data_IF_037479540873
#
_entry.id   IF_037479540873
#
_cell.length_a   1.000
_cell.length_b   1.000
_cell.length_c   1.000
_cell.angle_alpha   90.00
_cell.angle_beta   90.00
_cell.angle_gamma   90.00
#
_symmetry.space_group_name_H-M   'P 1'
#
loop_
_entity.id
_entity.type
_entity.pdbx_description
1 polymer ?
#
# COMPACT_ATOMS: atom_id res chain seq x y z
N UNK A 1 -33.40 14.99 22.72
CA UNK A 1 -33.91 13.77 22.55
C UNK A 1 -33.96 12.66 23.35
N UNK A 2 -34.95 12.71 24.63
CA UNK A 2 -34.89 12.04 25.53
C UNK A 2 -35.16 10.19 25.72
N UNK A 3 -36.20 9.77 24.30
CA UNK A 3 -36.19 8.35 23.74
C UNK A 3 -35.59 7.73 22.75
N UNK A 4 -34.83 7.95 22.62
CA UNK A 4 -33.82 6.63 21.35
C UNK A 4 -34.42 5.43 21.44
N UNK A 5 -34.24 4.99 20.41
CA UNK A 5 -34.50 3.20 19.75
C UNK A 5 -33.33 3.14 18.45
N UNK A 6 -33.32 2.33 18.26
CA UNK A 6 -32.49 1.89 16.99
C UNK A 6 -32.59 2.40 15.64
N UNK A 7 -33.91 2.99 14.94
CA UNK A 7 -34.46 3.86 14.07
C UNK A 7 -34.09 5.28 14.23
N UNK A 8 -34.18 6.03 15.48
CA UNK A 8 -34.10 7.13 15.46
C UNK A 8 -32.45 7.81 15.78
N UNK A 9 -31.55 6.75 16.65
CA UNK A 9 -30.28 7.06 16.81
C UNK A 9 -29.78 7.57 15.68
N UNK A 10 -29.46 7.00 14.78
CA UNK A 10 -28.46 7.80 13.54
C UNK A 10 -28.74 8.92 13.68
N UNK A 11 -29.83 9.70 13.74
CA UNK A 11 -30.60 10.91 13.05
C UNK A 11 -30.22 11.99 14.60
N UNK A 12 -30.34 11.42 15.62
CA UNK A 12 -29.47 11.79 16.79
C UNK A 12 -28.10 12.04 16.85
N UNK A 13 -27.24 11.27 16.11
CA UNK A 13 -25.96 11.50 16.12
C UNK A 13 -25.54 12.38 15.00
N UNK A 14 -26.33 12.22 13.82
CA UNK A 14 -25.69 13.44 13.11
C UNK A 14 -26.27 14.75 13.39
N UNK A 15 -26.94 14.83 13.49
CA UNK A 15 -27.76 16.01 14.61
C UNK A 15 -26.72 17.08 15.17
N UNK A 16 -26.15 16.43 16.09
CA UNK A 16 -24.49 16.46 16.78
C UNK A 16 -23.21 17.36 16.07
N UNK A 17 -23.56 16.71 14.43
CA UNK A 17 -22.60 16.92 13.26
C UNK A 17 -23.28 18.34 12.85
N UNK A 18 -24.47 18.73 13.35
CA UNK A 18 -24.67 20.45 12.47
C UNK A 18 -24.16 21.65 12.41
N UNK A 19 -23.43 21.73 13.17
CA UNK A 19 -22.70 23.10 13.62
C UNK A 19 -21.15 22.98 13.70
N UNK A 20 -20.64 21.73 12.55
CA UNK A 20 -19.32 21.78 12.28
C UNK A 20 -18.80 22.93 11.34
N UNK A 21 -17.58 23.39 11.60
CA UNK A 21 -17.58 24.40 10.73
C UNK A 21 -16.77 24.28 9.35
N UNK A 22 -16.56 23.24 9.53
CA UNK A 22 -15.73 22.45 8.02
C UNK A 22 -17.17 21.47 7.16
N UNK A 23 -17.57 21.80 6.27
CA UNK A 23 -18.43 21.06 5.34
C UNK A 23 -17.80 20.12 4.61
N UNK A 24 -16.36 19.72 4.83
CA UNK A 24 -15.92 18.21 4.09
C UNK A 24 -15.86 17.65 5.37
N UNK A 25 -15.20 17.97 6.68
CA UNK A 25 -15.25 17.05 7.74
C UNK A 25 -16.94 16.78 8.00
N UNK A 26 -18.18 17.54 8.07
CA UNK A 26 -19.31 17.72 8.42
C UNK A 26 -19.72 16.28 7.18
N UNK A 27 -19.57 16.69 6.40
CA UNK A 27 -20.18 15.04 5.00
C UNK A 27 -19.61 13.83 5.62
N UNK A 28 -18.02 13.95 5.83
CA UNK A 28 -17.04 12.74 6.12
C UNK A 28 -17.63 12.16 7.32
N UNK A 29 -18.33 12.64 8.52
CA UNK A 29 -18.37 11.99 9.78
C UNK A 29 -19.78 12.04 9.61
N UNK A 30 -21.18 12.57 9.10
CA UNK A 30 -22.34 12.09 8.72
C UNK A 30 -22.24 11.05 7.81
N UNK A 31 -21.46 10.77 6.76
CA UNK A 31 -22.04 9.63 5.90
C UNK A 31 -21.04 8.23 6.62
N UNK A 32 -20.19 8.42 7.51
CA UNK A 32 -19.42 7.18 8.09
C UNK A 32 -20.17 6.71 9.12
N UNK A 33 -21.02 7.76 10.37
CA UNK A 33 -22.15 7.12 11.37
C UNK A 33 -23.35 6.77 10.31
N UNK A 34 -23.78 6.75 9.18
CA UNK A 34 -25.06 6.27 8.50
C UNK A 34 -24.63 5.35 8.34
N UNK A 35 -23.27 4.84 8.04
CA UNK A 35 -22.72 3.71 7.04
C UNK A 35 -22.25 2.80 8.36
N UNK A 36 -22.17 3.16 9.16
CA UNK A 36 -21.49 2.42 10.50
C UNK A 36 -22.62 1.85 11.30
N UNK A 37 -23.72 2.81 11.36
CA UNK A 37 -25.26 2.39 11.98
C UNK A 37 -26.36 1.27 11.11
N UNK A 38 -25.98 1.42 9.75
CA UNK A 38 -26.14 0.65 8.95
C UNK A 38 -25.94 -0.87 8.93
N UNK A 39 -24.71 -0.76 8.91
CA UNK A 39 -23.97 -2.23 9.38
C UNK A 39 -24.79 -2.49 10.15
N UNK A 40 -24.04 -2.42 11.76
CA UNK A 40 -24.48 -2.73 12.75
C UNK A 40 -26.27 -3.10 13.00
N UNK A 41 -27.04 -2.62 12.47
CA UNK A 41 -28.47 -3.23 12.01
C UNK A 41 -28.58 -4.41 11.13
N UNK A 42 -27.70 -4.28 9.68
CA UNK A 42 -28.01 -5.59 8.94
C UNK A 42 -27.59 -6.75 9.89
N UNK A 43 -26.83 -6.63 10.55
CA UNK A 43 -25.95 -7.61 10.86
C UNK A 43 -26.46 -8.35 12.35
N UNK A 44 -27.43 -7.56 12.98
CA UNK A 44 -27.72 -7.36 14.32
C UNK A 44 -26.80 -7.77 15.20
N UNK A 45 -26.02 -6.64 15.26
CA UNK A 45 -24.58 -6.74 16.03
C UNK A 45 -24.72 -6.68 17.59
N UNK A 46 -24.45 -8.18 17.91
CA UNK A 46 -24.81 -7.92 19.43
C UNK A 46 -23.42 -7.67 20.07
N UNK A 47 -24.14 -7.34 21.96
CA UNK A 47 -23.39 -6.89 22.20
C UNK A 47 -21.72 -7.79 22.97
N UNK A 48 -21.91 -8.39 22.77
CA UNK A 48 -20.56 -9.59 23.00
C UNK A 48 -19.98 -9.84 21.59
N UNK A 49 -20.25 -9.55 20.17
CA UNK A 49 -19.68 -9.00 18.92
C UNK A 49 -18.75 -8.06 19.14
N UNK A 50 -20.43 -7.02 19.54
CA UNK A 50 -19.58 -5.50 19.70
C UNK A 50 -18.15 -5.28 20.87
N UNK A 51 -18.62 -5.93 22.25
CA UNK A 51 -17.12 -5.84 22.82
C UNK A 51 -15.69 -6.35 22.15
N UNK A 52 -15.82 -7.52 21.41
CA UNK A 52 -14.98 -8.14 20.96
C UNK A 52 -14.43 -7.18 19.71
N UNK A 53 -15.39 -6.66 19.07
CA UNK A 53 -14.80 -5.97 18.05
C UNK A 53 -14.27 -4.50 18.66
N UNK A 54 -14.58 -3.72 19.86
CA UNK A 54 -13.54 -3.34 20.80
C UNK A 54 -12.00 -3.09 20.99
N UNK A 55 -12.40 -4.47 21.30
CA UNK A 55 -10.87 -5.45 21.52
C UNK A 55 -10.42 -5.82 20.65
N UNK A 56 -10.57 -5.98 19.22
CA UNK A 56 -10.09 -6.24 18.36
C UNK A 56 -9.39 -4.62 18.04
N UNK A 57 -10.22 -3.70 18.06
CA UNK A 57 -9.63 -2.15 17.23
C UNK A 57 -8.42 -1.62 18.38
N UNK A 58 -8.49 -1.93 19.72
CA UNK A 58 -7.83 -1.58 20.85
C UNK A 58 -6.15 -2.50 20.89
N UNK A 59 -6.55 -3.64 20.79
CA UNK A 59 -5.03 -4.35 20.01
C UNK A 59 -4.41 -3.93 19.03
N UNK A 60 -5.12 -3.85 17.98
CA UNK A 60 -4.57 -3.29 16.36
C UNK A 60 -3.72 -1.80 17.68
N UNK A 61 -4.39 -0.63 18.00
CA UNK A 61 -3.98 0.08 18.49
C UNK A 61 -2.44 -0.15 19.50
N UNK A 62 -2.79 -1.19 20.29
CA UNK A 62 -1.24 -1.45 20.94
C UNK A 62 -0.12 -2.17 20.39
N UNK A 63 -0.57 -2.42 18.70
CA UNK A 63 0.31 -3.18 18.21
C UNK A 63 1.11 -2.41 17.17
N UNK A 64 0.79 -1.17 17.28
CA UNK A 64 1.11 0.19 16.11
C UNK A 64 2.46 0.40 17.31
N UNK A 65 3.79 0.90 16.36
CA UNK A 65 4.73 1.60 16.90
C UNK A 65 5.27 2.72 15.85
N UNK A 66 6.61 3.37 15.79
CA UNK A 66 7.33 4.07 14.78
C UNK A 66 7.53 3.14 13.86
N UNK A 67 7.71 1.46 13.66
CA UNK A 67 8.10 0.84 12.58
C UNK A 67 6.86 0.23 12.24
N UNK A 68 5.92 0.02 12.71
CA UNK A 68 4.55 -1.05 12.31
C UNK A 68 3.47 0.14 12.51
N UNK A 69 2.45 0.03 11.60
CA UNK A 69 1.15 0.32 11.26
C UNK A 69 0.32 -0.60 11.32
N UNK A 70 -0.36 -1.17 12.47
CA UNK A 70 -1.68 -2.20 12.22
C UNK A 70 -2.97 -1.35 11.81
N UNK A 71 -2.76 -0.01 11.71
CA UNK A 71 -3.85 0.68 11.77
C UNK A 71 -4.35 0.49 10.22
N UNK A 72 -2.80 0.97 9.19
CA UNK A 72 -2.82 0.62 7.94
C UNK A 72 -2.62 -0.68 7.42
N UNK A 73 -2.22 -1.72 8.07
CA UNK A 73 -2.46 -2.94 7.54
C UNK A 73 -3.88 -3.42 7.78
N UNK A 74 -4.54 -3.54 8.71
CA UNK A 74 -6.07 -3.58 8.49
C UNK A 74 -6.71 -2.87 7.36
N UNK A 75 -6.53 -1.56 7.01
CA UNK A 75 -6.66 -0.80 6.02
C UNK A 75 -6.61 -1.25 4.66
N UNK A 76 -5.54 -2.20 4.71
CA UNK A 76 -5.02 -3.06 3.54
C UNK A 76 -5.77 -4.32 3.41
N UNK A 77 -5.60 -4.92 4.24
CA UNK A 77 -6.50 -6.10 4.09
C UNK A 77 -7.73 -6.30 4.37
N UNK A 78 -8.48 -5.02 4.33
CA UNK A 78 -10.25 -4.75 4.03
C UNK A 78 -10.37 -4.10 2.78
N UNK A 79 -9.13 -3.88 1.94
CA UNK A 79 -9.08 -3.39 0.80
C UNK A 79 -9.35 -1.91 0.90
N UNK A 80 -9.58 -1.14 1.99
CA UNK A 80 -9.75 0.20 1.97
C UNK A 80 -8.49 1.48 1.29
N UNK A 81 -8.03 1.03 1.11
CA UNK A 81 -5.92 1.53 0.94
C UNK A 81 -6.45 1.33 -0.67
N UNK A 82 -6.73 0.18 -1.07
CA UNK A 82 -6.81 0.20 -2.72
C UNK A 82 -7.91 1.39 -3.14
N UNK A 83 -9.19 0.77 -2.23
CA UNK A 83 -10.48 1.80 -2.48
C UNK A 83 -9.97 3.29 -2.93
N UNK A 84 -9.15 3.62 -1.85
CA UNK A 84 -8.63 5.01 -1.75
C UNK A 84 -7.46 5.30 -2.79
N UNK A 85 -7.01 4.68 -3.39
CA UNK A 85 -6.21 4.80 -4.60
C UNK A 85 -6.73 4.71 -5.55
N UNK A 86 -7.78 4.05 -5.78
CA UNK A 86 -8.54 3.89 -7.00
C UNK A 86 -9.52 5.62 -7.35
N UNK A 87 -9.96 5.70 -6.27
CA UNK A 87 -10.97 7.15 -6.09
C UNK A 87 -10.21 8.41 -6.12
N UNK A 88 -8.71 8.32 -6.41
CA UNK A 88 -7.62 9.55 -6.37
C UNK A 88 -7.15 9.09 -7.08
N UNK A 89 -6.81 8.34 -7.62
CA UNK A 89 -5.91 8.15 -9.31
C UNK A 89 -7.03 7.23 -9.88
N UNK A 90 -7.92 8.20 -10.39
CA UNK A 90 -8.90 7.86 -11.74
C UNK A 90 -8.19 8.94 -12.71
N UNK A 91 -7.50 7.61 -13.52
CA UNK A 91 -6.31 8.49 -14.51
C UNK A 91 -6.68 8.51 -16.00
N UNK A 92 -6.35 9.61 -16.70
CA UNK A 92 -6.42 9.36 -18.56
C UNK A 92 -5.97 7.85 -18.93
N UNK A 93 -6.38 7.48 -19.63
CA UNK A 93 -6.10 6.23 -20.23
C UNK A 93 -5.17 6.23 -21.08
N UNK A 94 -3.67 5.00 -20.86
CA UNK A 94 -2.71 5.32 -21.08
C UNK A 94 -1.39 5.28 -19.95
N UNK A 95 -2.00 6.47 -18.64
CA UNK A 95 -1.10 6.62 -17.53
C UNK A 95 -0.92 4.80 -16.96
N UNK A 96 0.35 4.96 -16.33
CA UNK A 96 0.62 4.00 -15.74
C UNK A 96 -0.51 3.50 -14.47
N UNK A 97 -0.90 2.91 -14.26
CA UNK A 97 -1.98 2.36 -12.67
C UNK A 97 -1.42 2.61 -11.55
N UNK A 98 -1.94 3.16 -10.60
CA UNK A 98 -1.27 3.07 -9.10
C UNK A 98 -1.78 2.52 -8.15
N UNK A 99 -0.98 1.92 -7.47
CA UNK A 99 -1.21 0.84 -6.05
C UNK A 99 -0.72 1.21 -5.00
N UNK A 100 -1.25 0.86 -3.99
CA UNK A 100 -0.39 0.87 -2.21
C UNK A 100 0.42 1.40 -2.13
N UNK A 101 1.05 2.09 -1.10
CA UNK A 101 1.85 2.53 -0.78
C UNK A 101 2.81 1.59 -0.30
N UNK A 102 2.17 1.15 0.54
CA UNK A 102 2.90 -0.53 1.59
C UNK A 102 3.37 0.70 2.74
N UNK A 103 3.64 -0.66 3.62
CA UNK A 103 4.44 0.52 5.22
C UNK A 103 5.54 0.58 5.11
N UNK A 104 6.21 0.12 4.34
CA UNK A 104 8.30 -0.43 4.29
C UNK A 104 8.77 0.88 3.00
N UNK A 105 7.81 1.87 3.01
CA UNK A 105 8.98 3.31 2.72
C UNK A 105 9.24 4.11 3.57
N UNK A 106 10.58 4.30 3.59
CA UNK A 106 11.30 5.59 4.02
C UNK A 106 11.82 6.61 3.25
N UNK A 107 12.01 7.65 4.09
CA UNK A 107 12.65 8.99 3.65
C UNK A 107 14.08 9.08 3.46
N UNK A 108 14.77 9.66 2.83
CA UNK A 108 16.14 9.67 2.84
C UNK A 108 17.09 8.24 2.00
N UNK A 109 16.13 7.46 1.39
CA UNK A 109 17.32 6.66 0.39
C UNK A 109 18.14 7.31 -0.10
N UNK A 110 19.02 6.11 -0.50
CA UNK A 110 20.50 6.96 -0.79
C UNK A 110 20.32 6.95 -2.20
N UNK A 111 21.20 7.79 -2.70
CA UNK A 111 21.13 7.96 -4.36
C UNK A 111 21.52 7.45 -5.39
N UNK A 112 21.58 6.72 -6.26
CA UNK A 112 22.68 5.80 -7.14
C UNK A 112 22.40 6.62 -8.62
N UNK A 113 23.66 6.55 -9.29
CA UNK A 113 23.95 6.72 -10.81
C UNK A 113 23.10 5.40 -11.36
N UNK A 114 22.97 5.83 -12.56
CA UNK A 114 22.61 4.75 -13.75
C UNK A 114 23.60 3.41 -13.83
N UNK A 115 22.88 1.99 -14.31
CA UNK A 115 23.65 0.61 -13.67
C UNK A 115 24.17 0.58 -12.52
N UNK A 116 24.25 1.38 -11.45
CA UNK A 116 24.33 1.39 -9.65
C UNK A 116 23.44 0.19 -9.69
N UNK A 117 24.23 -0.69 -8.38
CA UNK A 117 23.55 -1.35 -7.92
C UNK A 117 22.84 -1.26 -6.45
N UNK A 118 20.82 -1.16 -6.67
CA UNK A 118 20.21 -0.70 -5.16
C UNK A 118 20.07 -1.74 -4.27
N UNK A 119 20.64 -2.95 -4.66
CA UNK A 119 21.01 -4.25 -3.94
C UNK A 119 21.40 -3.75 -2.60
N UNK A 120 22.13 -3.28 -3.09
CA UNK A 120 23.43 -2.34 -2.10
C UNK A 120 23.59 -3.66 -0.80
N UNK A 121 23.56 -4.88 -1.28
CA UNK A 121 24.06 -6.09 -0.46
C UNK A 121 23.31 -6.73 0.22
N UNK A 122 21.85 -6.27 -0.42
CA UNK A 122 20.71 -7.25 -0.20
C UNK A 122 20.83 -8.64 -0.48
N UNK A 123 20.35 -9.72 0.25
CA UNK A 123 20.67 -10.97 -0.58
C UNK A 123 19.53 -11.62 -1.21
N UNK A 124 20.23 -12.60 -2.94
CA UNK A 124 19.08 -12.71 -3.25
C UNK A 124 19.31 -12.46 -4.78
N UNK A 125 18.94 -12.83 -6.03
CA UNK A 125 19.84 -13.69 -7.45
C UNK A 125 19.83 -11.73 -8.08
N UNK A 126 20.69 -11.50 -8.73
CA UNK A 126 20.80 -10.44 -9.52
C UNK A 126 19.64 -10.28 -10.70
N UNK A 127 19.10 -8.85 -10.61
CA UNK A 127 18.11 -8.66 -11.31
C UNK A 127 18.64 -7.75 -11.89
N UNK A 128 18.48 -7.52 -13.44
CA UNK A 128 18.68 -5.87 -13.90
C UNK A 128 17.22 -5.35 -13.71
N UNK A 129 16.78 -3.71 -13.97
CA UNK A 129 15.89 -3.41 -13.89
C UNK A 129 16.54 -2.04 -14.91
N UNK A 130 14.76 -2.32 -15.61
CA UNK A 130 15.29 -0.83 -16.31
C UNK A 130 14.00 -0.54 -17.54
N UNK A 131 13.61 0.70 -17.92
CA UNK A 131 12.38 1.55 -17.85
C UNK A 131 12.65 2.48 -18.59
N UNK A 132 11.93 3.67 -18.74
CA UNK A 132 11.78 5.00 -19.43
C UNK A 132 10.24 5.64 -18.46
N UNK A 133 10.23 6.79 -17.98
CA UNK A 133 9.75 7.62 -18.08
C UNK A 133 8.85 8.68 -19.02
N UNK A 134 7.59 8.21 -19.31
CA UNK A 134 7.23 9.04 -19.99
C UNK A 134 5.74 9.96 -20.17
N UNK A 135 5.58 10.95 -20.74
CA UNK A 135 4.34 11.07 -20.65
C UNK A 135 3.12 10.78 -21.55
N UNK A 136 2.31 11.04 -21.61
CA UNK A 136 0.75 10.65 -22.40
C UNK A 136 0.92 11.00 -23.43
N UNK A 137 1.88 11.64 -24.55
CA UNK A 137 1.93 12.37 -25.56
C UNK A 137 3.31 11.62 -26.08
N UNK A 138 4.05 10.66 -25.07
CA UNK A 138 4.85 9.96 -25.38
C UNK A 138 6.53 10.61 -25.11
N UNK A 139 6.55 12.12 -24.89
CA UNK A 139 7.83 13.03 -24.28
C UNK A 139 8.56 12.12 -23.50
N UNK A 140 9.50 12.21 -23.91
CA UNK A 140 10.55 11.90 -22.47
C UNK A 140 10.15 12.76 -20.85
N UNK A 141 10.12 12.40 -19.99
CA UNK A 141 10.24 13.50 -18.91
C UNK A 141 11.31 13.01 -18.22
N UNK A 142 12.13 14.04 -18.77
CA UNK A 142 13.34 14.15 -18.18
C UNK A 142 13.45 14.74 -16.70
N UNK A 143 14.78 14.05 -15.71
CA UNK A 143 14.98 14.15 -14.51
C UNK A 143 13.89 14.15 -13.61
N UNK A 144 13.18 13.16 -13.81
CA UNK A 144 12.00 12.58 -13.10
C UNK A 144 12.66 11.70 -11.97
N UNK A 145 12.26 11.69 -10.75
CA UNK A 145 12.69 11.51 -9.74
C UNK A 145 12.23 10.11 -9.39
N UNK A 146 12.67 8.89 -9.15
CA UNK A 146 12.53 7.69 -9.18
C UNK A 146 13.04 6.51 -8.20
N UNK A 147 12.47 6.92 -6.95
CA UNK A 147 12.19 6.30 -5.98
C UNK A 147 11.58 4.57 -5.66
N UNK A 148 12.33 3.65 -5.76
CA UNK A 148 12.37 2.07 -5.67
C UNK A 148 12.96 1.75 -4.51
N UNK A 149 11.62 0.97 -4.08
CA UNK A 149 12.02 -0.05 -2.64
C UNK A 149 12.00 -1.62 -3.04
N UNK A 150 12.55 -2.50 -2.44
CA UNK A 150 11.56 -3.90 -2.34
C UNK A 150 12.25 -4.48 -1.02
N UNK A 151 11.27 -6.33 -0.76
CA UNK A 151 11.72 -6.54 -0.10
C UNK A 151 13.56 -7.34 -0.66
N UNK A 152 14.36 -8.49 0.22
CA UNK A 152 15.41 -9.49 -0.41
C UNK A 152 14.44 -10.70 -0.57
N UNK A 153 15.32 -11.46 -0.99
CA UNK A 153 14.67 -12.97 -1.13
C UNK A 153 14.74 -13.40 0.04
N UNK A 154 14.73 -13.29 0.90
CA UNK A 154 14.17 -13.77 2.66
C UNK A 154 12.89 -12.98 3.20
N UNK A 155 11.79 -12.35 2.03
CA UNK A 155 10.83 -11.51 2.00
C UNK A 155 11.15 -10.13 3.17
N UNK A 156 12.02 -9.72 3.71
CA UNK A 156 12.24 -8.68 4.53
C UNK A 156 12.50 -7.38 3.57
N UNK A 157 12.26 -6.34 3.86
CA UNK A 157 12.76 -4.57 3.64
C UNK A 157 13.81 -4.71 4.81
N UNK A 158 14.42 -3.30 4.57
CA UNK A 158 15.86 -3.47 5.26
C UNK A 158 15.57 -2.97 6.45
N UNK A 159 14.34 -1.87 6.31
CA UNK A 159 13.70 -1.61 7.94
C UNK A 159 13.34 -2.56 8.59
N UNK A 160 12.54 -3.48 8.46
CA UNK A 160 12.69 -4.72 9.20
C UNK A 160 13.38 -5.32 9.67
N UNK A 161 15.00 -5.34 9.42
CA UNK A 161 16.41 -5.64 9.99
C UNK A 161 17.02 -5.10 10.93
N UNK A 162 17.31 -5.35 12.30
CA UNK A 162 18.34 -4.69 13.00
C UNK A 162 19.70 -4.86 13.03
N UNK A 163 20.49 -6.00 11.64
CA UNK A 163 21.81 -6.17 11.61
C UNK A 163 22.37 -5.53 10.57
N UNK A 164 21.49 -4.20 9.72
CA UNK A 164 21.89 -3.73 9.28
C UNK A 164 22.93 -2.04 9.39
N UNK A 165 24.17 -2.25 8.48
CA UNK A 165 24.47 -0.79 8.75
C UNK A 165 24.57 0.05 7.44
N UNK A 166 23.65 -0.42 6.88
CA UNK A 166 23.27 0.78 5.78
C UNK A 166 22.09 0.32 4.80
N UNK A 167 21.48 1.26 4.51
CA UNK A 167 20.34 0.87 3.53
C UNK A 167 20.09 -0.17 2.47
N UNK A 168 19.43 -0.73 2.22
CA UNK A 168 19.37 -1.99 1.13
C UNK A 168 18.28 -2.25 0.29
N UNK A 169 18.22 -2.71 -0.60
CA UNK A 169 17.12 -2.80 -1.41
C UNK A 169 16.11 -1.43 -2.03
N UNK A 170 16.75 -0.33 -1.68
CA UNK A 170 16.13 0.84 -2.24
C UNK A 170 16.87 1.70 -2.35
N UNK A 171 16.57 3.01 -2.93
CA UNK A 171 17.16 4.12 -3.61
C UNK A 171 16.67 4.90 -4.88
N UNK A 172 17.08 5.77 -4.76
CA UNK A 172 16.30 6.91 -5.53
C UNK A 172 17.46 7.27 -7.05
N UNK A 173 17.13 7.20 -8.09
CA UNK A 173 17.37 7.23 -8.78
C UNK A 173 16.75 8.34 -10.02
N UNK A 174 17.16 9.36 -11.24
CA UNK A 174 16.87 9.92 -11.58
C UNK A 174 16.96 9.63 -13.32
N UNK A 175 15.97 10.28 -13.76
CA UNK A 175 15.61 9.64 -15.76
C UNK A 175 16.24 10.71 -16.49
N UNK A 176 17.18 9.95 -17.30
CA UNK A 176 17.92 10.65 -18.59
C UNK A 176 17.27 11.45 -19.14
N UNK A 177 18.16 12.19 -20.46
CA UNK A 177 17.60 13.00 -21.18
C UNK A 177 17.16 12.24 -21.92
N UNK A 178 16.82 11.08 -22.84
CA UNK A 178 15.80 10.16 -23.14
C UNK A 178 14.76 9.57 -22.34
N UNK A 179 14.72 10.04 -20.91
CA UNK A 179 13.59 9.90 -20.34
C UNK A 179 13.77 8.53 -19.27
N UNK A 180 14.97 7.78 -19.66
CA UNK A 180 15.22 6.31 -19.47
C UNK A 180 16.07 6.03 -17.68
N UNK A 181 15.87 5.12 -17.21
CA UNK A 181 16.47 5.09 -15.78
C UNK A 181 16.65 2.96 -15.90
N UNK A 182 17.91 3.06 -15.43
CA UNK A 182 18.29 1.72 -14.94
C UNK A 182 19.20 1.01 -13.94
N UNK A 183 19.20 0.47 -13.49
CA UNK A 183 20.25 -0.18 -12.19
C UNK A 183 19.77 -1.86 -12.17
N UNK A 184 20.91 -2.49 -11.06
CA UNK A 184 20.81 -3.60 -10.32
C UNK A 184 20.11 -3.62 -9.11
N UNK A 185 19.12 -4.91 -9.00
CA UNK A 185 18.37 -5.00 -7.57
C UNK A 185 18.87 -6.49 -7.33
N UNK A 186 18.21 -7.18 -6.57
CA UNK A 186 17.80 -8.62 -6.30
C UNK A 186 16.13 -8.97 -7.06
N UNK A 187 16.16 -10.37 -7.51
CA UNK A 187 14.66 -10.89 -7.31
C UNK A 187 14.02 -10.51 -6.75
N UNK A 188 12.96 -9.89 -7.04
CA UNK A 188 11.78 -10.12 -5.68
C UNK A 188 11.08 -11.54 -5.75
N UNK A 189 10.55 -11.52 -4.31
CA UNK A 189 10.62 -13.08 -3.55
C UNK A 189 8.70 -12.68 -3.36
N UNK A 190 7.62 -13.27 -3.15
CA UNK A 190 6.62 -13.26 -2.41
C UNK A 190 6.98 -13.48 -0.83
N UNK A 191 6.13 -12.46 -0.25
CA UNK A 191 6.35 -12.59 1.11
C UNK A 191 5.00 -12.17 1.98
N UNK A 192 4.93 -12.73 3.26
CA UNK A 192 3.71 -12.66 3.98
C UNK A 192 3.83 -11.53 4.79
N UNK A 193 2.51 -10.50 4.53
CA UNK A 193 2.89 -8.67 5.66
C UNK A 193 3.03 -9.66 7.26
N UNK A 194 3.10 -8.71 7.80
CA UNK A 194 3.23 -9.01 9.26
C UNK A 194 1.64 -9.71 9.87
N UNK A 195 2.05 -11.00 10.52
CA UNK A 195 0.18 -11.89 10.91
C UNK A 195 0.54 -12.07 12.17
N UNK A 196 1.35 -11.72 13.14
CA UNK A 196 1.59 -12.19 14.36
C UNK A 196 0.38 -11.15 15.03
N UNK A 197 -0.52 -10.32 14.61
CA UNK A 197 -0.64 -9.39 15.57
C UNK A 197 -2.07 -9.73 15.57
N UNK A 198 -3.50 -8.51 15.78
CA UNK A 198 -4.82 -8.56 15.26
C UNK A 198 -5.20 -8.24 13.99
N UNK A 199 -4.51 -8.57 13.07
CA UNK A 199 -4.96 -8.57 11.56
C UNK A 199 -5.00 -9.83 11.35
N UNK A 200 -3.26 -10.41 11.44
CA UNK A 200 -3.13 -11.96 11.68
C UNK A 200 -4.10 -12.60 11.91
N UNK A 201 -4.89 -12.27 13.24
CA UNK A 201 -6.03 -13.35 13.98
C UNK A 201 -6.99 -13.57 13.15
N UNK A 202 -7.27 -12.11 12.01
CA UNK A 202 -8.56 -11.56 11.36
C UNK A 202 -8.85 -12.88 10.18
N UNK A 203 -7.32 -12.82 9.52
CA UNK A 203 -6.87 -13.24 8.40
C UNK A 203 -7.38 -14.97 8.66
N UNK A 204 -6.31 -15.61 9.73
CA UNK A 204 -6.61 -16.66 9.82
C UNK A 204 -7.99 -17.45 10.50
N UNK A 205 -8.82 -16.31 11.16
CA UNK A 205 -10.00 -16.64 11.26
C UNK A 205 -11.19 -16.74 10.05
N UNK A 206 -10.84 -15.95 9.00
CA UNK A 206 -11.72 -15.76 7.49
C UNK A 206 -10.63 -17.08 6.67
N UNK A 207 -9.42 -17.75 7.23
CA UNK A 207 -9.03 -18.64 6.15
C UNK A 207 -8.42 -17.74 5.19
N UNK A 208 -7.97 -16.47 5.06
CA UNK A 208 -7.36 -15.67 4.11
C UNK A 208 -5.90 -15.93 4.70
N UNK A 209 -5.00 -15.91 3.46
CA UNK A 209 -3.27 -16.11 3.80
C UNK A 209 -2.65 -14.26 3.83
N UNK A 210 -1.45 -14.32 4.13
CA UNK A 210 -0.79 -13.61 4.62
C UNK A 210 0.28 -12.74 3.35
N UNK A 211 0.16 -13.86 2.38
CA UNK A 211 1.19 -13.65 1.08
C UNK A 211 0.93 -12.51 0.39
N UNK A 212 1.55 -11.80 -0.04
CA UNK A 212 1.75 -10.71 -1.33
C UNK A 212 2.52 -11.25 -2.78
N UNK A 213 2.74 -11.03 -4.01
CA UNK A 213 3.20 -11.79 -4.94
C UNK A 213 4.67 -10.98 -4.81
N UNK A 214 5.79 -11.35 -5.63
CA UNK A 214 6.66 -11.00 -5.89
C UNK A 214 6.37 -9.13 -6.82
N UNK A 215 7.40 -8.75 -6.06
CA UNK A 215 7.02 -7.28 -6.27
C UNK A 215 8.64 -6.14 -6.18
N UNK A 216 8.37 -5.20 -7.06
CA UNK A 216 9.58 -4.10 -6.77
C UNK A 216 8.24 -2.76 -6.59
N UNK A 217 8.92 -1.66 -5.99
CA UNK A 217 8.24 -0.74 -5.46
C UNK A 217 8.41 0.40 -6.39
N UNK A 218 7.65 1.47 -7.19
CA UNK A 218 8.55 2.91 -7.38
C UNK A 218 7.56 4.00 -6.59
N UNK A 219 7.94 5.25 -7.08
CA UNK A 219 7.28 6.03 -6.44
C UNK A 219 8.14 7.17 -7.31
N UNK A 220 7.07 7.50 -8.45
CA UNK A 220 7.81 8.56 -9.22
C UNK A 220 7.39 9.89 -9.52
N UNK A 221 8.30 11.16 -9.55
CA UNK A 221 7.68 12.60 -9.07
C UNK A 221 8.70 13.18 -10.13
N UNK A 222 7.79 14.06 -10.98
CA UNK A 222 8.34 15.25 -12.03
C UNK A 222 7.48 16.25 -11.83
N UNK A 223 7.86 17.77 -11.56
CA UNK A 223 7.60 18.84 -11.89
C UNK A 223 6.38 18.56 -12.79
N UNK A 224 5.03 19.24 -12.57
CA UNK A 224 4.39 19.34 -13.55
C UNK A 224 3.49 17.84 -13.82
N UNK A 225 4.32 17.06 -13.02
CA UNK A 225 3.10 15.70 -12.98
C UNK A 225 2.83 15.50 -11.77
N UNK A 226 1.71 14.99 -11.74
CA UNK A 226 1.21 13.78 -10.63
C UNK A 226 1.83 13.00 -9.97
N UNK A 227 2.44 12.76 -8.85
CA UNK A 227 3.19 11.64 -8.49
C UNK A 227 2.12 10.49 -8.47
N UNK A 228 2.93 9.31 -8.78
CA UNK A 228 2.88 7.91 -9.10
C UNK A 228 3.75 6.88 -8.15
N UNK A 229 2.75 6.46 -7.38
CA UNK A 229 2.94 5.39 -6.68
C UNK A 229 2.52 4.02 -7.20
N UNK A 230 3.45 3.20 -7.63
CA UNK A 230 2.68 1.80 -8.26
C UNK A 230 3.54 0.44 -7.81
N UNK A 231 3.59 -0.29 -8.41
CA UNK A 231 4.51 -1.31 -7.98
C UNK A 231 4.90 -2.17 -9.68
N UNK A 232 5.67 -3.39 -9.93
CA UNK A 232 5.60 -3.73 -10.54
C UNK A 232 5.43 -5.57 -10.49
N UNK A 233 4.70 -6.49 -10.62
CA UNK A 233 4.66 -8.07 -9.70
C UNK A 233 5.03 -8.46 -11.22
N UNK A 234 5.83 -9.67 -10.60
CA UNK A 234 6.25 -10.88 -11.58
C UNK A 234 5.47 -11.87 -11.90
N UNK A 235 5.36 -12.01 -12.98
CA UNK A 235 4.28 -13.14 -14.08
C UNK A 235 4.74 -14.52 -13.51
N UNK A 236 3.46 -15.35 -12.87
CA UNK A 236 3.40 -16.65 -12.89
C UNK A 236 3.82 -16.75 -11.17
N UNK A 237 3.88 -15.90 -10.54
CA UNK A 237 3.65 -15.60 -9.15
C UNK A 237 2.61 -16.08 -8.54
N UNK A 238 2.63 -17.00 -7.24
CA UNK A 238 1.18 -18.23 -6.78
C UNK A 238 0.55 -17.22 -6.69
N UNK A 239 0.69 -15.83 -6.19
CA UNK A 239 -0.78 -14.40 -5.32
C UNK A 239 -1.09 -14.13 -6.59
N UNK A 240 -0.92 -14.03 -7.47
CA UNK A 240 -1.09 -12.86 -8.55
C UNK A 240 -2.34 -12.90 -8.29
N UNK A 241 -3.73 -13.36 -8.29
CA UNK A 241 -4.95 -13.56 -7.84
C UNK A 241 -5.70 -13.26 -6.89
N UNK A 242 -4.61 -13.68 -5.84
CA UNK A 242 -4.88 -13.55 -4.50
C UNK A 242 -4.12 -12.83 -3.37
N UNK A 243 -3.48 -11.19 -3.76
CA UNK A 243 -2.61 -10.54 -2.68
C UNK A 243 -3.77 -10.25 -1.75
N UNK A 244 -2.76 -10.60 -0.71
CA UNK A 244 -3.66 -10.42 0.75
C UNK A 244 -3.69 -8.64 1.45
N UNK A 245 -3.77 -7.90 0.20
CA UNK A 245 -3.59 -6.73 0.31
C UNK A 245 -4.32 -5.26 -1.16
N UNK A 246 -4.58 -6.83 -2.13
CA UNK A 246 -5.44 -6.70 -3.28
C UNK A 246 -4.74 -5.30 -3.99
N UNK A 247 -3.36 -5.23 -4.39
CA UNK A 247 -2.67 -4.49 -4.51
C UNK A 247 -2.18 -4.60 -6.46
N UNK A 248 -2.41 -5.78 -6.49
CA UNK A 248 -2.23 -6.49 -8.00
C UNK A 248 -3.44 -5.57 -9.40
N UNK A 249 -2.51 -5.19 -10.07
CA UNK A 249 -3.63 -4.70 -11.04
C UNK A 249 -2.94 -5.42 -12.88
N UNK A 250 -3.62 -5.94 -13.49
CA UNK A 250 -3.12 -6.80 -14.86
C UNK A 250 -2.01 -6.19 -15.61
N UNK A 251 -2.40 -4.24 -15.69
CA UNK A 251 -1.36 -3.57 -16.88
C UNK A 251 0.25 -3.49 -15.86
N UNK A 252 0.30 -4.36 -14.67
CA UNK A 252 1.29 -4.18 -13.76
C UNK A 252 2.20 -5.56 -13.50
N UNK A 253 1.62 -6.32 -14.05
CA UNK A 253 1.68 -7.33 -14.07
C UNK A 253 3.25 -7.41 -15.14
N UNK A 254 4.80 -8.07 -15.15
CA UNK A 254 5.32 -7.91 -16.21
C UNK A 254 6.39 -9.48 -16.12
N UNK A 255 7.06 -10.00 -17.47
CA UNK A 255 7.24 -10.84 -17.53
C UNK A 255 9.06 -10.65 -16.64
N UNK A 256 9.45 -11.03 -15.98
CA UNK A 256 10.94 -10.95 -15.88
C UNK A 256 11.73 -12.36 -16.21
N UNK A 257 12.50 -11.98 -17.10
CA UNK A 257 13.24 -12.67 -18.00
C UNK A 257 14.41 -13.39 -17.44
N UNK A 258 15.14 -14.36 -17.18
CA UNK A 258 16.11 -15.27 -16.74
C UNK A 258 16.48 -14.95 -18.07
N UNK A 259 18.21 -14.38 -17.89
CA UNK A 259 19.10 -14.29 -18.38
C UNK A 259 20.31 -15.57 -18.33
N UNK A 260 20.90 -15.43 -19.61
CA UNK A 260 21.72 -16.92 -19.66
C UNK A 260 23.31 -16.53 -18.91
#
# INVERSE_FOLDING_TARGET
MRNLDQYNITQAVIARLAQTPDPRLKQVLTSLVQHLHAFAREVKLTEAEWAYGIDFLTRVGHTCDDQRQEFILLSDTLGLSMLTVALNNDKPKGCTEATVFGPFHVEGAPQFDHGADVANGAPGNPCAVRGSVRALDGTPVVGAVIDVWQADAEGKYDVQRDDLSHAQGRGVLHSDTDGRFHFQSVVAEPYPIPDDGPVGDMLRATKRHPWRPAHLHFRIQAPGYQTLVTHVFRNGDPYLDSDAVFGVRQSLVADWVEQP
#
